data_IF_288564410008
#
_entry.id   IF_288564410008
#
_cell.length_a   1.000
_cell.length_b   1.000
_cell.length_c   1.000
_cell.angle_alpha   90.00
_cell.angle_beta   90.00
_cell.angle_gamma   90.00
#
_symmetry.space_group_name_H-M   'P 1'
#
loop_
_entity.id
_entity.type
_entity.pdbx_description
1 polymer ?
#
# COMPACT_ATOMS: atom_id res chain seq x y z
N UNK A 1 17.09 -14.25 8.49
CA UNK A 1 16.43 -13.03 8.78
C UNK A 1 15.31 -12.27 7.86
N UNK A 2 14.04 -12.27 8.70
CA UNK A 2 13.12 -12.14 8.07
C UNK A 2 12.93 -10.86 6.92
N UNK A 3 12.60 -10.43 5.51
CA UNK A 3 12.80 -9.63 5.01
C UNK A 3 11.38 -9.24 4.48
N UNK A 4 11.26 -7.58 4.43
CA UNK A 4 9.53 -7.35 4.47
C UNK A 4 10.07 -5.87 3.65
N UNK A 5 9.14 -5.71 2.70
CA UNK A 5 9.45 -5.07 1.54
C UNK A 5 7.86 -4.13 1.67
N UNK A 6 8.37 -3.01 1.33
CA UNK A 6 6.93 -1.64 0.95
C UNK A 6 7.10 -1.55 -0.30
N UNK A 7 5.77 -1.12 -0.97
CA UNK A 7 5.48 -1.26 -2.31
C UNK A 7 4.91 0.06 -2.21
N UNK A 8 5.27 0.96 -2.88
CA UNK A 8 4.14 2.82 -3.37
C UNK A 8 4.44 2.92 -4.78
N UNK A 9 3.83 3.73 -5.00
CA UNK A 9 3.85 4.63 -5.93
C UNK A 9 3.00 6.00 -5.86
N UNK A 10 2.54 6.01 -4.27
CA UNK A 10 2.01 7.43 -4.32
C UNK A 10 2.88 8.14 -3.18
N UNK A 11 3.76 7.33 -2.37
CA UNK A 11 4.46 7.97 -1.29
C UNK A 11 6.17 8.31 -1.97
N UNK A 12 6.76 9.00 -1.01
CA UNK A 12 7.88 9.26 -1.45
C UNK A 12 9.15 8.58 -0.72
N UNK A 13 10.28 8.26 -1.18
CA UNK A 13 11.09 7.55 -0.15
C UNK A 13 11.05 7.73 0.88
N UNK A 14 11.33 9.14 1.54
CA UNK A 14 11.34 9.66 2.89
C UNK A 14 9.63 9.98 3.65
N UNK A 15 8.75 9.11 3.12
CA UNK A 15 7.36 9.10 3.84
C UNK A 15 7.37 9.06 5.59
N UNK A 16 6.68 9.66 6.11
CA UNK A 16 7.24 10.10 7.18
C UNK A 16 6.70 8.81 8.33
N UNK A 17 5.82 7.96 7.60
CA UNK A 17 5.19 6.72 8.14
C UNK A 17 5.98 5.61 7.72
N UNK A 18 6.41 5.47 6.22
CA UNK A 18 6.91 4.48 5.65
C UNK A 18 8.24 4.16 6.41
N UNK A 19 9.02 5.44 5.71
CA UNK A 19 10.29 5.26 6.08
C UNK A 19 10.66 5.77 7.35
N UNK A 20 10.56 6.60 8.38
CA UNK A 20 10.89 6.93 9.64
C UNK A 20 10.13 6.76 10.49
N UNK A 21 8.65 6.06 10.83
CA UNK A 21 8.51 5.11 12.03
C UNK A 21 8.24 3.86 11.47
N UNK A 22 8.12 3.52 10.55
CA UNK A 22 7.79 1.63 10.41
C UNK A 22 9.05 1.22 10.01
N UNK A 23 9.48 1.66 8.66
CA UNK A 23 10.87 1.20 8.40
C UNK A 23 12.04 0.93 9.47
N UNK A 24 12.07 2.04 9.93
CA UNK A 24 13.23 2.44 10.94
C UNK A 24 13.40 1.49 12.15
N UNK A 25 12.11 1.58 12.41
CA UNK A 25 11.78 0.32 13.83
C UNK A 25 12.09 -1.19 13.45
N UNK A 26 11.77 -0.93 11.77
CA UNK A 26 11.60 -3.01 11.44
C UNK A 26 13.38 -2.80 11.61
N UNK A 27 13.85 -2.13 10.91
CA UNK A 27 15.53 -2.34 10.66
C UNK A 27 16.60 -2.26 11.61
N UNK A 28 15.67 -1.27 12.81
CA UNK A 28 16.59 -1.22 14.32
C UNK A 28 16.24 -2.94 14.95
N UNK A 29 15.05 -3.55 14.94
CA UNK A 29 14.67 -4.77 15.37
C UNK A 29 15.31 -5.72 14.29
N UNK A 30 16.32 -5.88 13.74
CA UNK A 30 16.96 -6.90 12.78
C UNK A 30 16.43 -7.23 11.58
N UNK A 31 15.06 -6.53 11.41
CA UNK A 31 14.53 -7.48 10.30
C UNK A 31 15.46 -6.73 8.93
N UNK A 32 15.81 -7.34 7.44
CA UNK A 32 16.12 -6.60 6.69
C UNK A 32 14.80 -6.00 5.87
N UNK A 33 14.74 -4.60 5.64
CA UNK A 33 13.78 -4.16 5.51
C UNK A 33 13.97 -3.23 3.75
N UNK A 34 13.14 -3.50 2.68
CA UNK A 34 13.30 -2.36 1.59
C UNK A 34 12.22 -2.13 0.75
N UNK A 35 12.02 -0.65 0.95
CA UNK A 35 11.26 0.14 -0.32
C UNK A 35 11.68 0.24 -0.90
N UNK A 36 10.47 -0.16 -2.03
CA UNK A 36 10.48 0.09 -3.75
C UNK A 36 9.41 1.27 -3.96
N UNK A 37 10.03 1.69 -4.62
CA UNK A 37 8.82 3.52 -5.12
C UNK A 37 8.86 3.55 -6.85
N UNK A 38 8.19 4.33 -7.37
CA UNK A 38 8.17 4.69 -8.77
C UNK A 38 8.41 6.26 -8.60
N UNK A 39 10.02 6.07 -9.21
CA UNK A 39 10.90 7.29 -9.78
C UNK A 39 11.91 6.95 -10.43
N UNK A 40 12.53 8.14 -10.39
CA UNK A 40 14.02 7.52 -11.42
C UNK A 40 15.44 8.30 -10.65
N UNK A 41 15.00 7.50 -9.48
CA UNK A 41 16.30 7.93 -8.76
C UNK A 41 17.03 6.70 -8.41
N UNK A 42 18.24 6.73 -8.50
CA UNK A 42 19.43 5.35 -8.32
C UNK A 42 19.23 4.67 -6.43
N UNK A 43 19.09 3.04 -6.67
CA UNK A 43 19.29 2.41 -5.63
C UNK A 43 19.88 2.85 -4.44
N UNK A 44 19.89 3.05 -3.48
CA UNK A 44 20.47 3.40 -2.31
C UNK A 44 20.27 2.90 -1.12
N UNK A 45 20.95 2.95 0.07
CA UNK A 45 20.19 2.12 1.73
C UNK A 45 20.94 3.77 2.17
N UNK A 46 19.69 3.62 3.25
CA UNK A 46 19.73 4.54 4.09
C UNK A 46 19.39 3.83 5.49
N UNK A 47 19.85 4.36 6.52
CA UNK A 47 19.45 4.04 7.88
C UNK A 47 19.52 2.22 7.83
N UNK A 48 20.10 1.50 7.30
CA UNK A 48 20.10 0.10 6.88
C UNK A 48 18.92 -0.08 6.20
N UNK A 49 18.19 0.70 5.44
CA UNK A 49 17.12 0.91 4.70
C UNK A 49 17.42 0.80 3.42
N UNK A 50 17.14 -0.51 2.92
CA UNK A 50 17.09 -0.34 0.90
C UNK A 50 16.42 0.36 0.09
N UNK A 51 16.30 1.06 -0.68
CA UNK A 51 15.61 1.45 -1.69
C UNK A 51 15.80 1.47 -3.04
N UNK A 52 14.82 0.80 -3.52
CA UNK A 52 15.12 0.06 -4.79
C UNK A 52 13.74 1.27 -5.89
N UNK A 53 14.23 1.84 -7.03
CA UNK A 53 13.61 2.46 -7.91
C UNK A 53 12.93 1.35 -8.86
N UNK A 54 11.88 1.61 -9.59
CA UNK A 54 11.30 1.06 -10.57
C UNK A 54 11.71 1.77 -12.00
N UNK A 55 12.82 2.78 -11.77
CA UNK A 55 12.52 3.22 -13.27
C UNK A 55 11.80 3.57 -13.48
N UNK A 56 10.95 4.22 -13.15
CA UNK A 56 9.75 4.76 -13.66
C UNK A 56 9.00 5.51 -12.80
N UNK A 57 8.57 6.73 -13.05
CA UNK A 57 8.05 7.62 -12.84
C UNK A 57 6.33 8.55 -13.78
N UNK A 58 5.18 8.17 -13.20
CA UNK A 58 4.22 8.40 -13.50
C UNK A 58 3.67 9.74 -13.53
N UNK A 59 3.51 10.56 -15.09
CA UNK A 59 3.93 11.97 -15.44
C UNK A 59 2.13 12.12 -15.09
N UNK A 60 1.17 10.94 -14.41
CA UNK A 60 -0.08 11.72 -13.70
C UNK A 60 -0.85 10.91 -12.74
N UNK A 61 -1.59 11.35 -12.45
CA UNK A 61 -2.79 10.57 -11.55
C UNK A 61 -3.09 9.02 -12.52
N UNK A 62 -3.75 9.26 -13.49
CA UNK A 62 -3.96 8.34 -14.43
C UNK A 62 -2.72 7.38 -14.65
N UNK A 63 -1.79 7.86 -15.28
CA UNK A 63 -1.06 6.93 -15.56
C UNK A 63 -0.11 6.13 -14.52
N UNK A 64 -0.25 6.97 -12.97
CA UNK A 64 -0.04 5.90 -11.68
C UNK A 64 -1.13 4.83 -11.37
N UNK A 65 -1.75 5.44 -11.81
CA UNK A 65 -3.11 4.23 -11.32
C UNK A 65 -3.60 2.99 -12.31
N UNK A 66 -3.27 3.12 -13.73
CA UNK A 66 -2.93 2.45 -14.56
C UNK A 66 -1.61 1.22 -14.88
N UNK A 67 -0.27 2.06 -14.72
CA UNK A 67 0.79 1.83 -15.09
C UNK A 67 1.33 0.90 -13.97
N UNK A 68 1.24 1.55 -12.80
CA UNK A 68 2.28 1.79 -11.57
C UNK A 68 2.47 -0.02 -10.99
N UNK A 69 0.93 -0.33 -11.16
CA UNK A 69 1.30 -1.84 -10.64
C UNK A 69 2.05 -2.70 -11.45
N UNK A 70 2.38 -3.11 -12.67
CA UNK A 70 3.01 -3.70 -13.68
C UNK A 70 4.60 -3.22 -13.05
N UNK A 71 4.98 -2.82 -12.94
CA UNK A 71 6.67 -2.11 -12.54
C UNK A 71 6.70 -2.48 -10.80
N UNK A 72 6.17 -2.17 -10.12
CA UNK A 72 6.12 -2.79 -8.51
C UNK A 72 5.77 -4.02 -8.94
N UNK A 73 4.86 -4.78 -9.39
CA UNK A 73 4.95 -6.35 -9.13
C UNK A 73 6.29 -6.85 -10.26
N UNK A 74 6.44 -6.30 -10.68
CA UNK A 74 8.16 -7.24 -11.79
C UNK A 74 9.25 -6.77 -10.39
N UNK A 75 9.38 -5.98 -9.77
CA UNK A 75 10.22 -5.54 -8.35
C UNK A 75 9.95 -6.48 -7.53
N UNK A 76 8.77 -6.83 -7.01
CA UNK A 76 8.56 -7.42 -6.19
C UNK A 76 8.59 -9.22 -6.51
N UNK A 77 8.38 -9.79 -7.48
CA UNK A 77 8.76 -10.99 -7.71
C UNK A 77 10.35 -11.24 -7.70
N UNK A 78 11.77 -9.92 -8.51
CA UNK A 78 12.42 -10.07 -8.24
C UNK A 78 13.03 -10.14 -6.89
N UNK A 79 12.36 -9.47 -5.90
CA UNK A 79 12.81 -8.85 -4.19
C UNK A 79 12.55 -10.26 -3.59
N UNK A 80 11.63 -11.25 -3.69
CA UNK A 80 11.17 -11.90 -3.47
C UNK A 80 11.40 -11.83 -1.90
N UNK A 81 10.91 -11.26 -1.38
CA UNK A 81 10.04 -10.68 -0.01
C UNK A 81 9.34 -11.68 0.96
N UNK A 82 9.71 -12.05 2.47
CA UNK A 82 8.60 -12.68 3.02
C UNK A 82 7.04 -11.87 3.17
N UNK A 83 7.03 -10.77 3.68
CA UNK A 83 5.98 -9.61 3.51
C UNK A 83 5.94 -8.47 2.79
N UNK A 84 5.20 -8.59 2.65
CA UNK A 84 5.02 -7.00 1.39
C UNK A 84 3.87 -6.52 2.39
N UNK A 85 4.30 -4.80 2.43
CA UNK A 85 3.72 -3.90 2.67
C UNK A 85 3.26 -2.70 2.02
N UNK A 86 1.64 -3.00 1.78
CA UNK A 86 0.99 -1.58 0.84
C UNK A 86 0.30 -0.72 1.25
N UNK A 87 0.32 0.22 0.63
CA UNK A 87 -0.76 1.52 1.64
C UNK A 87 -1.28 2.36 1.13
N UNK A 88 -0.89 2.05 -0.68
CA UNK A 88 -2.01 2.63 -1.43
C UNK A 88 -3.09 1.94 -1.76
N UNK A 89 -4.82 2.84 -1.82
CA UNK A 89 -5.53 2.01 -2.42
C UNK A 89 -5.48 1.67 -3.86
N UNK A 90 -4.86 2.28 -4.90
CA UNK A 90 -4.46 1.65 -6.27
C UNK A 90 -3.91 0.36 -6.47
N UNK A 91 -3.11 -0.03 -5.10
CA UNK A 91 -2.61 -1.05 -5.02
C UNK A 91 -2.69 -2.60 -4.76
N UNK A 92 -4.60 -1.86 -4.23
CA UNK A 92 -4.85 -3.37 -3.18
C UNK A 92 -4.85 -4.81 -3.97
N UNK A 93 -5.22 -4.54 -5.67
CA UNK A 93 -5.30 -5.53 -6.86
C UNK A 93 -3.94 -6.33 -6.59
N UNK A 94 -3.01 -5.68 -6.41
CA UNK A 94 -1.31 -5.90 -6.40
C UNK A 94 -1.00 -6.50 -5.42
N UNK A 95 -1.15 -6.65 -4.18
CA UNK A 95 -1.74 -7.28 -2.99
C UNK A 95 -2.24 -8.53 -2.93
N UNK A 96 -3.52 -8.28 -3.29
CA UNK A 96 -4.13 -9.61 -3.86
C UNK A 96 -3.70 -10.37 -4.67
N UNK A 97 -2.82 -9.93 -5.79
CA UNK A 97 -2.15 -11.18 -6.79
C UNK A 97 -0.91 -11.45 -6.36
N UNK A 98 -0.02 -10.63 -5.36
CA UNK A 98 1.20 -11.25 -4.26
C UNK A 98 0.93 -12.54 -3.09
N UNK A 99 -0.51 -12.38 -2.88
CA UNK A 99 -1.13 -13.16 -1.91
C UNK A 99 -1.97 -14.63 -3.02
N UNK A 100 -1.80 -14.48 -3.79
CA UNK A 100 -2.31 -15.79 -4.42
C UNK A 100 -0.78 -16.23 -5.29
N UNK A 101 -0.14 -15.58 -5.24
CA UNK A 101 1.72 -16.22 -5.16
C UNK A 101 1.87 -17.12 -4.05
N UNK A 102 1.57 -16.83 -2.89
CA UNK A 102 1.47 -17.31 -1.79
C UNK A 102 2.32 -16.64 -0.93
N UNK A 103 2.55 -15.31 -1.49
CA UNK A 103 3.08 -14.30 -0.30
C UNK A 103 2.54 -13.78 1.11
N UNK A 104 2.68 -13.36 1.91
CA UNK A 104 2.45 -12.42 2.82
C UNK A 104 2.22 -11.45 3.13
N UNK A 105 1.34 -10.74 2.88
CA UNK A 105 0.56 -9.13 2.05
C UNK A 105 0.00 -8.77 3.42
N UNK A 106 0.14 -7.45 3.65
CA UNK A 106 -0.32 -6.46 4.71
C UNK A 106 -0.88 -5.02 4.07
N UNK A 107 -1.50 -4.89 4.40
CA UNK A 107 -2.27 -3.45 4.15
C UNK A 107 -2.32 -2.21 5.34
N UNK A 108 -1.97 -1.11 4.90
CA UNK A 108 -1.61 0.02 6.25
C UNK A 108 -2.75 0.82 5.60
N UNK A 109 -4.40 1.06 6.20
CA UNK A 109 -5.47 1.33 6.10
C UNK A 109 -4.97 3.19 6.79
N UNK A 110 -4.15 4.21 6.31
CA UNK A 110 -4.07 5.53 6.42
C UNK A 110 -5.19 6.11 6.50
N UNK A 111 -6.72 5.87 5.90
CA UNK A 111 -7.47 6.98 5.56
C UNK A 111 -8.52 5.88 5.22
N UNK A 112 -9.78 6.40 5.57
CA UNK A 112 -10.97 5.59 4.69
C UNK A 112 -11.50 6.29 3.74
N UNK A 113 -10.53 6.06 3.05
CA UNK A 113 -10.83 6.76 1.03
C UNK A 113 -12.42 6.20 0.65
N UNK A 114 -13.59 5.33 1.26
CA UNK A 114 -14.60 6.26 0.47
C UNK A 114 -14.98 7.48 1.26
N UNK A 115 -15.02 7.54 2.51
CA UNK A 115 -15.06 8.76 3.20
C UNK A 115 -14.49 10.17 2.10
N UNK A 116 -13.45 10.42 1.44
CA UNK A 116 -12.59 11.16 1.20
C UNK A 116 -13.45 11.64 -0.18
N UNK A 117 -14.17 10.30 -0.59
CA UNK A 117 -14.56 10.65 -2.15
C UNK A 117 -15.73 11.74 -2.18
N UNK A 118 -16.19 11.89 -1.03
CA UNK A 118 -17.32 13.07 -0.73
C UNK A 118 -16.66 14.29 -0.49
N UNK A 119 -15.77 14.68 -0.33
CA UNK A 119 -14.99 15.69 -0.25
C UNK A 119 -14.24 16.13 -1.35
N UNK A 120 -13.97 15.84 -2.81
CA UNK A 120 -13.39 15.97 -3.78
C UNK A 120 -14.15 16.80 -4.95
N UNK A 121 -14.20 18.32 -5.07
CA UNK A 121 -15.32 19.40 -5.13
C UNK A 121 -15.31 18.97 -7.13
N UNK A 122 -13.71 18.43 -7.46
CA UNK A 122 -14.22 18.42 -9.19
C UNK A 122 -15.17 16.87 -9.43
N UNK A 123 -15.62 15.77 -8.66
CA UNK A 123 -16.48 15.10 -8.72
C UNK A 123 -18.49 15.84 -8.82
N UNK A 124 -19.16 15.29 -9.76
CA UNK A 124 -20.46 15.61 -9.35
C UNK A 124 -21.14 14.97 -8.10
N UNK A 125 -21.85 15.41 -7.42
CA UNK A 125 -22.29 15.01 -6.22
C UNK A 125 -22.93 13.59 -6.28
N UNK A 126 -23.93 13.16 -7.58
CA UNK A 126 -24.56 12.18 -7.51
C UNK A 126 -23.43 10.91 -8.26
N UNK A 127 -22.17 10.96 -8.87
CA UNK A 127 -21.03 10.37 -8.79
C UNK A 127 -19.91 9.98 -8.16
N UNK A 128 -20.03 11.32 -6.71
CA UNK A 128 -19.49 10.88 -5.92
C UNK A 128 -20.24 9.64 -5.11
N UNK A 129 -21.37 9.61 -4.45
CA UNK A 129 -21.94 8.71 -4.05
C UNK A 129 -21.78 7.65 -4.65
N UNK A 130 -21.76 7.17 -5.89
CA UNK A 130 -21.71 5.82 -6.60
C UNK A 130 -19.97 5.41 -6.61
N UNK A 131 -18.84 6.22 -6.79
CA UNK A 131 -17.48 5.63 -6.52
C UNK A 131 -17.78 5.81 -5.28
N UNK A 132 -18.30 6.09 -4.25
CA UNK A 132 -17.54 5.66 -2.98
C UNK A 132 -18.38 4.26 -2.85
N UNK A 133 -19.42 4.52 -2.75
CA UNK A 133 -19.39 3.08 -2.58
C UNK A 133 -19.37 1.76 -3.24
N UNK A 134 -18.45 1.99 -4.87
CA UNK A 134 -18.30 0.91 -5.57
C UNK A 134 -16.67 1.12 -4.92
N UNK A 135 -15.71 2.17 -4.31
CA UNK A 135 -14.89 2.03 -3.43
C UNK A 135 -14.55 1.57 -2.30
N UNK A 136 -16.17 0.91 -1.40
CA UNK A 136 -15.62 0.50 -0.56
C UNK A 136 -16.22 -1.14 -0.53
N UNK A 137 -17.03 -1.18 -1.30
CA UNK A 137 -16.61 -2.92 -1.77
C UNK A 137 -15.70 -3.14 -2.26
N UNK A 138 -14.67 -2.61 -2.95
CA UNK A 138 -13.52 -2.99 -3.55
C UNK A 138 -12.46 -3.17 -1.99
N UNK A 139 -12.72 -2.02 -1.37
CA UNK A 139 -11.85 -2.15 -0.07
C UNK A 139 -12.18 -3.26 0.46
N UNK A 140 -13.90 -3.39 0.44
CA UNK A 140 -14.13 -4.28 1.97
C UNK A 140 -13.55 -6.24 0.89
N UNK A 141 -13.81 -6.11 -0.34
CA UNK A 141 -13.60 -7.28 -0.94
C UNK A 141 -11.84 -7.82 -1.15
N UNK A 142 -11.31 -6.71 -1.18
CA UNK A 142 -9.51 -7.14 -1.08
C UNK A 142 -9.07 -7.22 -0.04
N UNK A 143 -8.90 -6.25 0.99
CA UNK A 143 -9.14 -6.46 2.29
C UNK A 143 -9.25 -7.83 3.33
N UNK A 144 -10.11 -8.51 3.07
CA UNK A 144 -10.25 -9.82 3.29
C UNK A 144 -9.69 -10.72 3.04
N UNK A 145 -8.94 -10.66 1.63
CA UNK A 145 -7.30 -11.61 1.00
C UNK A 145 -6.31 -11.39 2.07
N UNK A 146 -6.32 -10.28 2.38
CA UNK A 146 -5.44 -9.73 3.00
C UNK A 146 -4.79 -10.69 4.25
N UNK A 147 -3.41 -10.67 4.64
CA UNK A 147 -2.71 -11.32 5.70
C UNK A 147 -3.28 -10.83 7.02
N UNK A 148 -3.16 -9.55 7.54
CA UNK A 148 -3.14 -8.37 8.17
C UNK A 148 -4.11 -7.14 7.42
N UNK A 149 -4.51 -5.99 8.26
CA UNK A 149 -4.61 -4.74 7.61
C UNK A 149 -4.42 -4.02 9.06
N UNK A 150 -3.54 -3.10 9.17
CA UNK A 150 -3.43 -1.99 10.14
C UNK A 150 -4.41 -0.90 9.91
N UNK A 151 -4.68 -0.41 10.76
CA UNK A 151 -5.42 0.91 11.10
C UNK A 151 -5.05 2.53 12.03
N UNK A 152 -5.06 3.36 11.96
CA UNK A 152 -4.65 4.38 12.38
C UNK A 152 -5.75 4.88 13.25
N UNK A 153 -7.31 5.22 12.98
CA UNK A 153 -8.26 5.61 14.03
C UNK A 153 -9.05 4.09 14.10
N UNK A 154 -9.74 4.34 15.95
CA UNK A 154 -10.64 3.40 15.92
C UNK A 154 -12.39 3.30 15.08
N UNK A 155 -13.07 4.70 14.33
CA UNK A 155 -14.08 4.63 13.53
C UNK A 155 -13.02 3.52 12.22
N UNK A 156 -12.31 3.46 11.70
CA UNK A 156 -11.72 2.61 10.55
C UNK A 156 -12.11 1.20 11.18
N UNK A 157 -11.29 0.62 12.42
CA UNK A 157 -11.71 -0.59 12.95
C UNK A 157 -12.93 -0.68 13.23
N UNK A 158 -13.41 -0.58 13.78
CA UNK A 158 -14.54 -0.77 13.95
C UNK A 158 -15.63 -1.08 12.57
N UNK A 159 -15.35 -0.19 11.50
CA UNK A 159 -15.52 -0.74 10.45
C UNK A 159 -15.25 -1.90 9.98
N UNK A 160 -13.65 -2.13 9.76
CA UNK A 160 -13.19 -3.34 9.51
C UNK A 160 -13.75 -4.67 10.19
N UNK A 161 -14.32 -4.68 11.63
CA UNK A 161 -14.79 -5.66 12.33
C UNK A 161 -16.47 -5.66 11.64
N UNK A 162 -16.95 -4.69 11.16
CA UNK A 162 -18.43 -4.47 10.56
C UNK A 162 -17.95 -5.58 8.98
N UNK A 163 -17.02 -5.13 8.63
CA UNK A 163 -17.02 -5.74 7.31
C UNK A 163 -16.64 -7.81 7.76
N UNK A 164 -16.58 -8.29 8.73
CA UNK A 164 -15.93 -9.25 8.89
C UNK A 164 -13.83 -9.17 8.86
N UNK A 165 -13.78 -8.08 8.90
CA UNK A 165 -12.04 -8.68 8.59
C UNK A 165 -11.35 -8.27 10.20
N UNK A 166 -11.02 -10.05 10.35
CA UNK A 166 -10.64 -10.21 11.40
C UNK A 166 -9.24 -9.88 12.19
N UNK A 167 -8.15 -9.83 11.09
CA UNK A 167 -6.38 -9.67 11.04
C UNK A 167 -6.70 -7.77 10.70
N UNK A 168 -6.79 -7.01 11.68
CA UNK A 168 -6.84 -5.63 11.70
C UNK A 168 -6.40 -5.34 13.52
N UNK A 169 -5.22 -4.53 13.33
CA UNK A 169 -4.48 -4.02 14.00
C UNK A 169 -4.09 -2.35 14.44
#
# INVERSE_FOLDING_TARGET
MMHICYLTGLYSRKDPLIFDRQGKALAMAGYKVTIVVCDLEPNETIDGIEFISCNYKPCSRIERMLNTKKFLYRKALMINADVYQISDPELLSLGVKLKHKGYKVVFNLREFYPGIIHDKAYLPKMARNVIAVLMEKYLKSSLKKYNAVFTVTDDTDNRLEKWGIKNHY
#
